data_IF_114469713821
#
_entry.id   IF_114469713821
#
_cell.length_a   1.000
_cell.length_b   1.000
_cell.length_c   1.000
_cell.angle_alpha   90.00
_cell.angle_beta   90.00
_cell.angle_gamma   90.00
#
_symmetry.space_group_name_H-M   'P 1'
#
loop_
_entity.id
_entity.type
_entity.pdbx_description
1 polymer ?
#
# COMPACT_ATOMS: atom_id res chain seq x y z
N UNK A 1 -6.84 22.00 -32.34
CA UNK A 1 -5.97 20.72 -33.20
C UNK A 1 -5.64 20.00 -32.33
N UNK A 2 -6.17 18.54 -32.52
CA UNK A 2 -5.99 17.67 -31.31
C UNK A 2 -4.33 17.01 -31.17
N UNK A 3 -4.19 16.90 -29.53
CA UNK A 3 -3.26 16.75 -28.95
C UNK A 3 -3.07 15.04 -29.61
N UNK A 4 -2.27 15.08 -30.06
CA UNK A 4 -1.30 13.47 -30.85
C UNK A 4 -1.22 12.55 -29.38
N UNK A 5 -1.67 11.48 -29.74
CA UNK A 5 -1.28 9.76 -28.68
C UNK A 5 -0.14 10.78 -28.12
N UNK A 6 1.21 10.73 -28.66
CA UNK A 6 2.51 11.28 -28.02
C UNK A 6 2.33 12.33 -27.23
N UNK A 7 1.53 13.44 -27.03
CA UNK A 7 1.49 14.48 -26.25
C UNK A 7 0.52 14.01 -24.92
N UNK A 8 -0.10 12.86 -24.92
CA UNK A 8 -1.23 12.32 -23.96
C UNK A 8 0.18 10.88 -22.99
N UNK A 9 1.13 10.46 -23.94
CA UNK A 9 2.17 9.30 -23.33
C UNK A 9 3.07 10.28 -22.46
N UNK A 10 3.43 11.52 -23.08
CA UNK A 10 4.83 12.25 -22.48
C UNK A 10 4.03 12.72 -21.47
N UNK A 11 2.69 13.09 -21.06
CA UNK A 11 1.98 13.71 -20.01
C UNK A 11 1.67 12.56 -18.79
N UNK A 12 1.86 11.53 -18.82
CA UNK A 12 2.00 10.17 -18.09
C UNK A 12 3.31 9.90 -17.49
N UNK A 13 4.61 10.74 -18.27
CA UNK A 13 6.14 10.29 -18.07
C UNK A 13 6.37 11.28 -17.37
N UNK A 14 5.81 12.30 -17.13
CA UNK A 14 5.96 13.46 -16.62
C UNK A 14 6.45 13.73 -15.30
N UNK A 15 7.74 13.40 -14.89
CA UNK A 15 8.34 14.09 -13.36
C UNK A 15 8.38 15.38 -13.42
N UNK A 16 7.07 16.24 -13.25
CA UNK A 16 7.38 17.34 -12.64
C UNK A 16 8.24 17.82 -11.42
N UNK A 17 8.90 17.82 -11.02
CA UNK A 17 9.21 18.10 -9.46
C UNK A 17 8.91 19.61 -9.32
N UNK A 18 7.60 19.97 -8.50
CA UNK A 18 7.45 20.98 -8.38
C UNK A 18 6.34 20.77 -6.64
N UNK A 19 7.15 22.01 -5.87
CA UNK A 19 7.11 22.55 -4.89
C UNK A 19 5.60 22.97 -4.30
N UNK A 20 4.72 22.91 -5.56
CA UNK A 20 3.24 23.41 -4.96
C UNK A 20 2.54 22.83 -3.77
N UNK A 21 3.06 21.83 -3.34
CA UNK A 21 1.97 21.38 -2.33
C UNK A 21 2.92 21.63 -0.74
N UNK A 22 1.75 21.83 0.07
CA UNK A 22 2.16 21.73 1.42
C UNK A 22 2.25 20.22 1.55
N UNK A 23 3.10 20.09 2.84
CA UNK A 23 3.59 18.25 3.32
C UNK A 23 2.14 17.96 4.13
N UNK A 24 1.65 17.10 3.59
CA UNK A 24 -0.01 16.54 5.09
C UNK A 24 0.98 17.05 6.49
N UNK A 25 -0.27 16.84 7.67
CA UNK A 25 0.10 17.07 8.85
C UNK A 25 0.41 16.07 9.00
N UNK A 26 1.89 16.49 9.96
CA UNK A 26 2.23 15.05 10.69
C UNK A 26 1.84 14.30 11.55
N UNK A 27 0.76 15.16 12.59
CA UNK A 27 -0.26 14.25 12.81
C UNK A 27 -1.18 13.45 12.01
N UNK A 28 -1.77 13.75 11.38
CA UNK A 28 -3.00 13.18 10.80
C UNK A 28 -1.94 11.62 9.66
N UNK A 29 -0.46 11.96 9.55
CA UNK A 29 0.09 10.64 9.46
C UNK A 29 0.31 9.62 10.21
N UNK A 30 0.78 9.94 11.48
CA UNK A 30 0.77 9.19 12.69
C UNK A 30 -0.46 8.57 12.50
N UNK A 31 -1.23 9.14 12.87
CA UNK A 31 -3.10 8.83 13.25
C UNK A 31 -3.13 7.37 11.89
N UNK A 32 -2.84 8.14 10.34
CA UNK A 32 -3.62 7.50 9.80
C UNK A 32 -2.46 6.24 9.78
N UNK A 33 -1.32 6.23 9.90
CA UNK A 33 -0.35 4.93 9.87
C UNK A 33 -0.95 4.55 10.99
N UNK A 34 -0.91 4.86 11.81
CA UNK A 34 -1.74 3.68 13.62
C UNK A 34 -3.12 2.81 12.88
N UNK A 35 -3.88 3.82 12.37
CA UNK A 35 -5.29 3.61 11.73
C UNK A 35 -4.90 2.15 11.23
N UNK A 36 -3.74 2.33 9.90
CA UNK A 36 -3.89 1.45 8.56
C UNK A 36 -3.09 0.34 9.48
N UNK A 37 -1.78 0.02 10.50
CA UNK A 37 -1.44 -1.02 11.09
C UNK A 37 -3.31 -1.59 12.37
N UNK A 38 -3.64 -1.02 13.03
CA UNK A 38 -4.76 -1.56 13.47
C UNK A 38 -5.57 -2.16 12.35
N UNK A 39 -6.38 -2.04 11.70
CA UNK A 39 -6.96 -2.10 10.16
C UNK A 39 -6.42 -3.64 9.69
N UNK A 40 -5.31 -3.48 8.78
CA UNK A 40 -4.50 -3.99 8.15
C UNK A 40 -4.32 -5.48 9.52
N UNK A 41 -3.40 -5.85 10.62
CA UNK A 41 -3.17 -6.81 11.13
C UNK A 41 -5.02 -7.14 11.82
N UNK A 42 -5.88 -6.64 12.42
CA UNK A 42 -7.49 -7.15 11.83
C UNK A 42 -7.79 -7.66 10.74
N UNK A 43 -7.46 -7.05 9.24
CA UNK A 43 -7.74 -7.72 8.17
C UNK A 43 -7.35 -9.17 8.00
N UNK A 44 -5.57 -8.61 8.29
CA UNK A 44 -4.97 -10.28 8.17
C UNK A 44 -5.67 -11.46 9.13
N UNK A 45 -5.85 -11.12 10.05
CA UNK A 45 -6.42 -12.04 10.94
C UNK A 45 -7.40 -12.76 10.67
N UNK A 46 -8.35 -12.02 10.28
CA UNK A 46 -9.87 -12.02 9.74
C UNK A 46 -9.37 -12.84 8.32
N UNK A 47 -8.57 -13.02 7.55
CA UNK A 47 -8.15 -13.73 6.06
C UNK A 47 -7.55 -15.09 6.52
N UNK A 48 -6.41 -14.79 7.82
CA UNK A 48 -6.30 -16.07 8.60
C UNK A 48 -7.19 -17.42 9.24
N UNK A 49 -8.36 -16.88 9.21
CA UNK A 49 -9.27 -17.37 9.93
C UNK A 49 -10.48 -17.69 9.29
N UNK A 50 -10.98 -17.15 7.95
CA UNK A 50 -11.41 -17.44 6.92
C UNK A 50 -10.65 -18.44 5.86
N UNK A 51 -9.71 -18.19 6.08
CA UNK A 51 -8.81 -18.89 4.64
C UNK A 51 -8.74 -20.41 5.70
N UNK A 52 -8.42 -20.43 7.20
CA UNK A 52 -8.48 -21.94 7.49
C UNK A 52 -9.86 -22.47 7.85
N UNK A 53 -11.12 -21.54 7.96
CA UNK A 53 -12.24 -22.38 7.86
C UNK A 53 -12.62 -23.01 6.25
N UNK A 54 -12.55 -21.90 5.25
CA UNK A 54 -12.72 -22.32 3.93
C UNK A 54 -11.68 -23.44 3.64
N UNK A 55 -10.60 -23.46 4.07
CA UNK A 55 -9.35 -24.73 3.89
C UNK A 55 -9.00 -25.29 4.88
N UNK A 56 -9.56 -26.32 5.61
CA UNK A 56 -8.75 -26.90 7.02
C UNK A 56 -7.58 -27.12 6.43
N UNK A 57 -7.12 -27.96 5.51
CA UNK A 57 -5.60 -28.34 5.36
C UNK A 57 -4.76 -27.17 5.48
N UNK A 58 -5.20 -26.03 5.86
CA UNK A 58 -4.25 -25.16 6.06
C UNK A 58 -3.67 -24.78 7.47
N UNK A 59 -4.97 -25.50 8.06
CA UNK A 59 -4.48 -25.19 9.72
C UNK A 59 -3.52 -25.48 10.10
N UNK A 60 -2.56 -24.77 11.37
CA UNK A 60 -0.84 -25.01 11.05
C UNK A 60 0.16 -24.55 11.11
N UNK A 61 -0.29 -23.62 9.15
CA UNK A 61 0.29 -23.56 8.48
C UNK A 61 1.36 -22.48 9.63
N UNK A 62 2.82 -22.55 9.09
CA UNK A 62 3.71 -21.61 9.48
C UNK A 62 3.62 -20.22 9.56
N UNK A 63 3.21 -19.21 8.42
CA UNK A 63 3.45 -18.46 8.17
C UNK A 63 1.93 -17.65 8.57
N UNK A 64 1.28 -18.61 9.10
CA UNK A 64 -0.19 -17.71 9.64
C UNK A 64 -0.24 -17.77 11.19
N UNK A 65 1.18 -17.78 11.75
CA UNK A 65 1.53 -17.60 12.86
C UNK A 65 1.51 -15.76 13.18
N UNK A 66 0.51 -15.16 14.17
CA UNK A 66 0.51 -13.87 13.93
C UNK A 66 2.14 -12.92 14.21
N UNK A 67 2.98 -13.73 15.12
CA UNK A 67 4.25 -13.39 15.00
C UNK A 67 4.91 -12.86 13.75
N UNK A 68 4.69 -13.85 12.78
CA UNK A 68 4.82 -13.61 11.71
C UNK A 68 4.99 -13.00 10.78
N UNK A 69 3.31 -12.73 10.62
CA UNK A 69 2.96 -11.71 9.67
C UNK A 69 2.81 -10.12 10.08
N UNK A 70 2.29 -9.63 11.73
CA UNK A 70 2.44 -8.71 11.91
C UNK A 70 3.83 -7.69 12.17
N UNK A 71 4.52 -8.63 12.17
CA UNK A 71 6.17 -7.83 12.18
C UNK A 71 6.39 -6.43 10.53
N UNK A 72 6.34 -7.96 9.52
CA UNK A 72 6.11 -7.18 8.09
C UNK A 72 5.20 -6.38 8.26
N UNK A 73 4.16 -6.52 8.11
CA UNK A 73 2.57 -6.06 7.94
C UNK A 73 3.01 -4.12 9.16
N UNK A 74 3.61 -4.76 10.37
CA UNK A 74 3.75 -3.05 10.84
C UNK A 74 5.15 -2.26 9.78
N UNK A 75 6.05 -2.75 9.70
CA UNK A 75 7.23 -2.46 9.30
C UNK A 75 6.69 -1.91 8.32
N UNK A 76 6.20 -2.65 6.93
CA UNK A 76 5.48 -2.16 5.63
C UNK A 76 4.76 -0.82 5.63
N UNK A 77 3.71 -1.09 6.13
CA UNK A 77 2.93 0.32 6.78
C UNK A 77 3.65 1.99 7.33
N UNK A 78 4.58 1.44 8.12
CA UNK A 78 5.58 2.51 8.55
C UNK A 78 6.25 3.16 7.45
N UNK A 79 7.03 2.33 6.77
CA UNK A 79 7.34 2.48 5.69
C UNK A 79 6.33 3.33 4.51
N UNK A 80 5.60 2.62 4.04
CA UNK A 80 4.25 3.52 3.90
C UNK A 80 4.36 5.01 4.23
N UNK A 81 3.82 5.08 5.52
CA UNK A 81 3.51 6.41 6.19
C UNK A 81 4.98 7.34 6.40
N UNK A 82 5.73 7.00 6.37
CA UNK A 82 7.33 8.05 6.01
C UNK A 82 7.19 8.15 4.32
N UNK A 83 6.81 7.23 3.88
CA UNK A 83 7.26 7.79 1.79
C UNK A 83 5.55 8.74 1.36
N UNK A 84 4.65 8.06 1.85
CA UNK A 84 4.08 9.17 1.41
C UNK A 84 3.78 10.94 1.48
N UNK A 85 4.47 11.47 2.84
CA UNK A 85 4.56 12.43 2.99
C UNK A 85 6.10 13.31 2.00
N UNK A 86 6.86 12.29 1.84
CA UNK A 86 8.51 12.52 0.83
C UNK A 86 7.48 12.41 -0.60
N UNK A 87 6.82 11.67 -0.88
CA UNK A 87 5.85 11.48 -2.28
C UNK A 87 5.30 12.85 -2.55
N UNK A 88 4.67 13.24 -1.61
CA UNK A 88 3.73 14.91 -1.35
C UNK A 88 5.00 15.80 -1.94
N UNK A 89 5.91 15.92 -1.22
CA UNK A 89 6.94 16.71 -1.45
C UNK A 89 7.54 16.94 -3.17
N UNK A 90 7.76 15.81 -3.50
CA UNK A 90 8.46 15.16 -4.58
C UNK A 90 7.55 15.70 -5.93
N UNK A 91 6.49 15.10 -6.10
CA UNK A 91 5.61 15.00 -7.41
C UNK A 91 3.89 16.58 -7.05
N UNK A 92 3.89 16.90 -8.21
CA UNK A 92 2.94 17.41 -8.73
C UNK A 92 1.43 16.46 -8.46
N UNK A 93 1.40 15.30 -8.66
CA UNK A 93 0.12 14.10 -8.52
C UNK A 93 0.87 13.08 -7.68
N UNK A 94 0.60 13.81 -5.92
CA UNK A 94 1.00 12.48 -5.37
C UNK A 94 0.13 11.41 -4.87
N UNK A 95 -0.96 11.42 -4.85
CA UNK A 95 -2.14 10.64 -5.00
C UNK A 95 -1.91 9.60 -5.98
N UNK A 96 -1.37 9.94 -7.30
CA UNK A 96 -1.24 8.98 -8.25
C UNK A 96 -0.01 8.59 -8.32
N UNK A 97 1.29 8.97 -7.87
CA UNK A 97 2.17 8.38 -7.65
C UNK A 97 2.43 7.45 -7.22
N UNK A 98 1.91 7.90 -5.52
CA UNK A 98 1.84 6.81 -4.37
C UNK A 98 0.98 5.65 -4.80
N UNK A 99 -0.05 6.00 -5.64
CA UNK A 99 -0.83 4.53 -5.83
C UNK A 99 -0.18 3.43 -7.22
N UNK A 100 0.84 4.30 -7.87
CA UNK A 100 1.61 3.12 -8.35
C UNK A 100 2.84 2.71 -7.66
N UNK A 101 3.40 3.16 -6.53
CA UNK A 101 4.61 3.07 -5.84
C UNK A 101 3.68 1.78 -4.96
N UNK A 102 2.03 2.20 -4.19
CA UNK A 102 1.53 0.86 -3.69
C UNK A 102 1.28 -0.08 -4.59
N UNK A 103 0.87 0.02 -5.62
CA UNK A 103 0.78 -1.39 -6.56
C UNK A 103 1.96 -2.33 -6.38
N UNK A 104 3.10 -1.32 -7.30
CA UNK A 104 4.63 -1.94 -7.27
C UNK A 104 4.93 -2.61 -6.36
N UNK A 105 5.03 -1.99 -4.96
CA UNK A 105 5.41 -2.59 -4.01
C UNK A 105 4.89 -3.27 -3.22
N UNK A 106 3.44 -3.97 -3.82
CA UNK A 106 2.27 -5.03 -3.13
C UNK A 106 2.83 -5.81 -4.39
N UNK A 107 2.92 -5.82 -5.63
CA UNK A 107 3.31 -6.86 -6.62
C UNK A 107 5.29 -7.55 -5.79
N UNK A 108 5.82 -6.35 -5.65
CA UNK A 108 6.83 -7.21 -5.33
C UNK A 108 6.73 -8.10 -4.14
N UNK A 109 6.12 -7.43 -3.45
CA UNK A 109 5.78 -8.30 -2.04
C UNK A 109 5.13 -10.04 -2.26
N UNK A 110 4.56 -9.41 -3.17
CA UNK A 110 4.01 -11.26 -3.90
C UNK A 110 5.27 -12.53 -4.39
N UNK A 111 6.06 -11.40 -4.18
CA UNK A 111 7.18 -12.55 -5.07
C UNK A 111 7.70 -13.66 -4.62
N UNK A 112 7.64 -13.45 -2.89
CA UNK A 112 7.85 -14.51 -1.66
C UNK A 112 7.14 -15.25 -1.94
N UNK A 113 5.85 -15.17 -1.85
CA UNK A 113 4.52 -15.76 -1.84
C UNK A 113 4.69 -17.13 -3.07
N UNK A 114 4.87 -16.53 -4.67
CA UNK A 114 4.78 -17.17 -5.37
C UNK A 114 6.18 -18.11 -5.96
N UNK A 115 6.89 -17.55 -4.85
CA UNK A 115 8.57 -18.54 -4.71
C UNK A 115 7.96 -19.59 -3.99
N UNK A 116 7.26 -19.21 -3.22
CA UNK A 116 7.28 -20.23 -1.65
C UNK A 116 6.24 -21.62 -2.43
N UNK A 117 5.14 -20.89 -3.17
CA UNK A 117 4.28 -22.03 -4.20
C UNK A 117 5.02 -22.35 -4.82
N UNK A 118 6.37 -22.17 -5.62
CA UNK A 118 6.89 -22.83 -6.56
C UNK A 118 7.62 -24.20 -6.27
N UNK A 119 8.05 -23.74 -4.70
CA UNK A 119 8.76 -25.00 -3.74
C UNK A 119 8.01 -25.83 -3.12
N UNK A 120 6.78 -25.40 -3.77
CA UNK A 120 5.58 -27.07 -3.22
C UNK A 120 4.82 -26.98 -1.95
N UNK A 121 4.81 -24.87 -1.64
CA UNK A 121 4.00 -24.79 -0.27
C UNK A 121 2.38 -25.46 -0.70
N UNK A 122 1.57 -25.56 0.04
CA UNK A 122 0.21 -25.53 -0.31
C UNK A 122 -0.29 -24.32 -0.77
N UNK A 123 -0.72 -24.37 -2.40
CA UNK A 123 -1.22 -23.32 -3.01
C UNK A 123 -2.45 -22.43 -2.58
N UNK A 124 -3.29 -23.12 -1.43
CA UNK A 124 -4.49 -22.33 -1.10
C UNK A 124 -3.77 -21.62 0.41
N UNK A 125 -2.59 -22.33 0.84
CA UNK A 125 -2.48 -21.21 1.64
C UNK A 125 -1.63 -20.02 1.35
N UNK A 126 -1.16 -20.33 -0.07
CA UNK A 126 -0.22 -18.90 -0.61
C UNK A 126 -1.30 -17.94 -1.16
N UNK A 127 -2.75 -18.81 -1.74
CA UNK A 127 -3.66 -17.53 -1.99
C UNK A 127 -3.97 -16.99 -0.58
N UNK A 128 -4.27 -17.17 0.76
CA UNK A 128 -4.68 -16.56 1.72
C UNK A 128 -3.54 -15.49 1.67
N UNK A 129 -1.92 -15.47 1.77
CA UNK A 129 -1.10 -14.52 2.12
C UNK A 129 -1.20 -13.30 0.67
N UNK A 130 -1.28 -14.15 -0.21
CA UNK A 130 -1.82 -13.11 -1.54
C UNK A 130 -3.02 -11.94 -1.19
N UNK A 131 -4.19 -12.60 -0.59
CA UNK A 131 -5.19 -11.81 -0.23
C UNK A 131 -4.94 -10.87 1.04
N UNK A 132 -4.29 -11.42 1.78
CA UNK A 132 -3.72 -10.33 3.09
C UNK A 132 -2.63 -9.22 2.28
N UNK A 133 -1.47 -9.38 1.26
CA UNK A 133 -1.05 -8.61 0.61
C UNK A 133 -1.79 -7.36 0.02
N UNK A 134 -3.11 -8.08 -0.58
CA UNK A 134 -3.99 -7.00 -1.05
C UNK A 134 -4.51 -5.68 -0.20
N UNK A 135 -4.97 -6.57 0.59
CA UNK A 135 -5.75 -6.02 1.86
C UNK A 135 -5.14 -4.87 2.41
N UNK A 136 -3.43 -5.17 3.04
CA UNK A 136 -2.54 -4.33 2.86
C UNK A 136 -2.09 -3.17 2.35
N UNK A 137 -2.08 -3.71 0.75
CA UNK A 137 -1.82 -2.70 -0.09
C UNK A 137 -3.38 -1.37 -0.19
N UNK A 138 -4.05 -1.93 0.07
CA UNK A 138 -5.37 -0.81 -0.59
C UNK A 138 -5.68 -0.49 1.26
N UNK A 139 -5.75 -0.76 2.07
CA UNK A 139 -6.08 -0.39 3.66
C UNK A 139 -5.37 1.01 3.61
N UNK A 140 -3.76 0.72 3.57
CA UNK A 140 -2.38 1.71 3.68
C UNK A 140 -3.02 2.53 2.68
N UNK A 141 -3.06 2.38 1.57
CA UNK A 141 -3.12 3.42 0.60
C UNK A 141 -4.45 4.43 0.98
N UNK A 142 -5.41 3.52 0.59
CA UNK A 142 -6.96 4.36 1.36
C UNK A 142 -6.63 4.91 2.18
N UNK A 143 -5.84 4.81 3.83
CA UNK A 143 -6.23 5.42 5.37
C UNK A 143 -5.07 6.73 4.87
N UNK A 144 -3.66 6.62 4.04
CA UNK A 144 -2.77 7.81 4.00
C UNK A 144 -3.12 8.95 3.00
N UNK A 145 -4.02 8.37 1.65
CA UNK A 145 -4.43 9.52 0.66
C UNK A 145 -5.47 9.91 1.93
N UNK A 146 -6.22 9.58 2.36
CA UNK A 146 -7.46 10.34 2.31
C UNK A 146 -7.96 10.78 3.55
N UNK A 147 -7.06 10.55 4.88
CA UNK A 147 -7.25 10.85 5.68
C UNK A 147 -5.50 12.05 6.84
N UNK A 148 -4.71 11.73 5.52
CA UNK A 148 -3.58 13.10 5.62
C UNK A 148 -3.73 13.45 4.29
N UNK A 149 -4.58 14.31 3.62
CA UNK A 149 -4.37 14.84 2.85
C UNK A 149 -3.49 16.03 2.59
N UNK A 150 -2.83 16.01 1.06
CA UNK A 150 -2.16 17.42 1.05
C UNK A 150 -2.72 18.47 0.96
N UNK A 151 -2.61 19.93 1.07
CA UNK A 151 -2.54 20.82 1.10
C UNK A 151 -2.40 21.37 -0.28
N UNK A 152 -3.08 22.26 -0.60
CA UNK A 152 -2.79 23.33 -1.68
C UNK A 152 -1.63 24.73 -1.21
N UNK A 153 -0.84 24.74 -1.95
CA UNK A 153 -0.07 25.76 -1.69
C UNK A 153 -1.35 27.32 -1.57
N UNK A 154 -0.49 28.50 -0.39
CA UNK A 154 -1.95 29.10 -0.04
C UNK A 154 -1.76 30.79 -1.71
N UNK A 155 -1.27 30.24 -2.51
CA UNK A 155 -1.17 31.16 -3.79
C UNK A 155 -2.08 30.80 -4.87
N UNK A 156 -3.01 30.16 -4.81
CA UNK A 156 -3.76 29.94 -6.09
C UNK A 156 -5.29 30.42 -5.56
N UNK A 157 -5.54 31.43 -4.45
CA UNK A 157 -6.62 31.95 -4.46
C UNK A 157 -6.87 33.84 -4.63
N UNK A 158 -5.54 34.43 -5.44
CA UNK A 158 -5.39 35.29 -6.20
C UNK A 158 -5.54 35.73 -7.50
#
# INVERSE_FOLDING_TARGET
>A
MPSTITDRARSLTRFEPSPAHRSPRASLVILATALSVALCLLADRLLVLAGTAVFPSTKGYVHFQFSDYAKLTIIGIVIAGVGWPIVARLTSDPRWVFLRLAIAVTAVLLLPDLYIWHLGQPGRAVLVLVAMHLAIGLITYNLLVRLAPVRAAAGDLS
#
